data_IF_997839214331
#
_entry.id   IF_997839214331
#
_cell.length_a   1.000
_cell.length_b   1.000
_cell.length_c   1.000
_cell.angle_alpha   90.00
_cell.angle_beta   90.00
_cell.angle_gamma   90.00
#
_symmetry.space_group_name_H-M   'P 1'
#
loop_
_entity.id
_entity.type
_entity.pdbx_description
1 polymer ?
#
# COMPACT_ATOMS: atom_id res chain seq x y z
N UNK A 1 -27.04 -7.52 -26.67
CA UNK A 1 -27.44 -6.26 -27.52
C UNK A 1 -27.79 -5.53 -26.04
N UNK A 2 -26.97 -4.59 -25.65
CA UNK A 2 -27.37 -3.22 -24.77
C UNK A 2 -26.20 -2.35 -25.76
N UNK A 3 -27.59 -0.80 -26.10
CA UNK A 3 -26.98 0.27 -26.83
C UNK A 3 -26.10 1.02 -26.06
N UNK A 4 -24.98 1.15 -25.20
CA UNK A 4 -24.67 2.65 -24.99
C UNK A 4 -25.15 3.70 -25.75
N UNK A 5 -26.30 4.38 -25.40
CA UNK A 5 -26.03 5.84 -25.49
C UNK A 5 -25.58 6.77 -25.12
N UNK A 6 -24.62 7.40 -25.79
CA UNK A 6 -23.56 8.26 -25.37
C UNK A 6 -24.98 9.55 -26.02
N UNK A 7 -25.07 9.93 -25.20
CA UNK A 7 -25.83 12.11 -25.32
C UNK A 7 -24.32 12.49 -25.81
N UNK A 8 -23.93 12.87 -26.67
CA UNK A 8 -23.34 14.16 -26.91
C UNK A 8 -24.29 15.16 -26.74
N UNK A 9 -24.34 15.97 -25.82
CA UNK A 9 -24.37 17.64 -25.77
C UNK A 9 -23.65 18.33 -26.73
N UNK A 10 -24.19 19.27 -27.68
CA UNK A 10 -23.22 20.24 -28.18
C UNK A 10 -23.54 21.49 -27.62
N UNK A 11 -23.15 21.28 -26.35
CA UNK A 11 -23.03 23.00 -25.83
C UNK A 11 -21.72 23.01 -25.07
N UNK A 12 -20.74 23.82 -25.65
CA UNK A 12 -19.52 23.41 -24.44
C UNK A 12 -19.57 24.01 -23.66
N UNK A 13 -20.45 23.61 -22.37
CA UNK A 13 -20.41 24.49 -20.60
C UNK A 13 -19.51 23.43 -20.49
N UNK A 14 -18.20 23.80 -19.59
CA UNK A 14 -17.42 23.47 -18.76
C UNK A 14 -18.27 23.05 -17.52
N UNK A 15 -18.62 22.05 -17.15
CA UNK A 15 -19.35 21.54 -15.78
C UNK A 15 -17.93 21.73 -14.99
N UNK A 16 -17.83 22.66 -14.47
CA UNK A 16 -16.82 23.08 -13.71
C UNK A 16 -17.42 23.25 -12.04
N UNK A 17 -18.60 23.75 -11.74
CA UNK A 17 -19.47 24.21 -11.11
C UNK A 17 -19.76 23.28 -10.83
N UNK A 18 -20.27 21.85 -10.56
CA UNK A 18 -21.28 20.58 -9.96
C UNK A 18 -20.43 20.25 -9.07
N UNK A 19 -20.86 20.38 -7.32
CA UNK A 19 -20.27 20.15 -6.18
C UNK A 19 -20.85 18.35 -6.25
N UNK A 20 -21.14 17.79 -7.46
CA UNK A 20 -21.54 16.63 -7.01
C UNK A 20 -20.93 15.76 -8.38
N UNK A 21 -19.97 16.22 -8.69
CA UNK A 21 -19.02 15.62 -9.78
C UNK A 21 -18.19 14.98 -9.05
N UNK A 22 -18.55 13.78 -8.42
CA UNK A 22 -17.53 12.71 -7.72
C UNK A 22 -16.57 12.27 -9.04
N UNK A 23 -15.14 13.01 -8.90
CA UNK A 23 -14.22 12.36 -9.94
C UNK A 23 -13.98 11.22 -9.50
N UNK A 24 -13.92 10.27 -10.58
CA UNK A 24 -13.63 8.93 -9.97
C UNK A 24 -12.55 9.24 -9.69
N UNK A 25 -12.32 8.64 -7.83
CA UNK A 25 -10.91 8.45 -7.33
C UNK A 25 -9.90 7.30 -8.27
N UNK A 26 -9.00 8.09 -8.77
CA UNK A 26 -8.12 7.48 -9.58
C UNK A 26 -7.16 6.48 -8.18
N UNK A 27 -7.35 4.96 -7.81
CA UNK A 27 -6.55 4.54 -7.01
C UNK A 27 -5.04 4.86 -7.41
N UNK A 28 -4.06 5.33 -7.17
CA UNK A 28 -2.99 4.75 -7.62
C UNK A 28 -2.50 3.21 -8.07
N UNK A 29 -2.00 3.38 -9.19
CA UNK A 29 -0.98 1.82 -9.65
C UNK A 29 -0.53 0.95 -8.29
N UNK A 30 -0.58 -0.43 -8.70
CA UNK A 30 -0.07 -1.28 -7.68
C UNK A 30 0.96 -1.76 -8.54
N UNK A 31 2.17 -2.12 -7.94
CA UNK A 31 3.35 -3.11 -8.70
C UNK A 31 3.56 -4.28 -7.37
N UNK A 32 3.30 -5.41 -7.78
CA UNK A 32 3.41 -6.93 -7.28
C UNK A 32 4.84 -7.58 -7.46
N UNK A 33 5.35 -7.63 -7.17
CA UNK A 33 6.18 -9.42 -7.76
C UNK A 33 5.29 -10.68 -7.40
N UNK A 34 6.05 -11.43 -8.31
CA UNK A 34 5.46 -12.78 -8.55
C UNK A 34 5.50 -13.45 -7.45
N UNK A 35 7.06 -13.53 -6.40
CA UNK A 35 6.39 -14.12 -5.52
C UNK A 35 5.65 -13.60 -4.23
N UNK A 36 5.95 -11.99 -3.86
CA UNK A 36 4.86 -11.79 -3.02
C UNK A 36 3.69 -11.75 -3.50
N UNK A 37 2.57 -11.80 -4.73
CA UNK A 37 1.69 -12.32 -5.00
C UNK A 37 1.46 -13.52 -4.47
N UNK A 38 2.29 -14.40 -4.85
CA UNK A 38 1.79 -15.82 -4.20
C UNK A 38 1.17 -15.78 -2.70
N UNK A 39 2.32 -15.38 -1.93
CA UNK A 39 2.41 -15.46 -0.99
C UNK A 39 1.04 -14.51 -0.25
N UNK A 40 0.60 -13.73 -0.87
CA UNK A 40 0.03 -12.39 -0.20
C UNK A 40 -1.42 -12.98 -0.59
N UNK A 41 -1.84 -13.78 -1.41
CA UNK A 41 -2.53 -14.79 -2.31
C UNK A 41 -2.96 -15.76 -1.27
N UNK A 42 -2.28 -16.18 -0.51
CA UNK A 42 -2.41 -17.13 -0.08
C UNK A 42 -2.56 -17.28 1.14
N UNK A 43 -2.19 -16.16 1.89
CA UNK A 43 -2.44 -15.56 3.42
C UNK A 43 -4.17 -14.97 3.06
N UNK A 44 -4.35 -14.27 1.99
CA UNK A 44 -5.60 -13.67 2.30
C UNK A 44 -6.61 -14.64 1.76
N UNK A 45 -6.50 -15.47 1.19
CA UNK A 45 -7.40 -16.53 1.09
C UNK A 45 -7.64 -17.21 2.50
N UNK A 46 -6.25 -17.71 3.05
CA UNK A 46 -6.49 -18.88 4.30
C UNK A 46 -7.17 -17.75 5.42
N UNK A 47 -6.79 -16.67 5.87
CA UNK A 47 -7.81 -15.28 6.39
C UNK A 47 -9.36 -15.07 6.26
N UNK A 48 -10.20 -15.39 4.40
CA UNK A 48 -11.29 -15.39 4.68
C UNK A 48 -11.95 -16.78 4.95
N UNK A 49 -11.10 -17.82 4.85
CA UNK A 49 -11.36 -19.54 4.83
C UNK A 49 -11.55 -19.42 6.27
N UNK A 50 -10.83 -18.78 7.42
CA UNK A 50 -11.32 -18.90 8.47
C UNK A 50 -11.76 -17.82 9.08
N UNK A 51 -12.49 -17.23 8.47
CA UNK A 51 -12.96 -15.78 9.23
C UNK A 51 -12.64 -14.68 10.08
N UNK A 52 -11.63 -15.25 9.60
CA UNK A 52 -10.40 -13.73 10.40
C UNK A 52 -10.04 -12.70 9.45
N UNK A 53 -9.92 -11.48 9.85
CA UNK A 53 -9.88 -10.10 9.26
C UNK A 53 -10.49 -10.37 7.84
N UNK A 54 -12.17 -10.61 7.67
CA UNK A 54 -12.08 -10.77 6.18
C UNK A 54 -12.40 -9.16 5.52
N UNK A 55 -12.86 -8.00 6.13
CA UNK A 55 -12.37 -6.89 5.14
C UNK A 55 -11.01 -6.36 4.67
N UNK A 56 -9.80 -6.74 5.73
CA UNK A 56 -8.30 -6.64 5.05
C UNK A 56 -8.22 -7.46 4.18
N UNK A 57 -8.47 -8.77 4.42
CA UNK A 57 -8.24 -9.99 3.21
C UNK A 57 -8.81 -9.47 2.63
N UNK A 58 -10.34 -9.18 2.18
CA UNK A 58 -10.87 -8.54 1.04
C UNK A 58 -9.95 -7.53 0.23
N UNK A 59 -10.04 -6.53 0.94
CA UNK A 59 -9.28 -5.49 0.42
C UNK A 59 -7.84 -6.01 -0.13
N UNK A 60 -7.13 -6.71 0.58
CA UNK A 60 -5.87 -7.22 0.03
C UNK A 60 -5.96 -8.09 -1.14
N UNK A 61 -6.90 -8.79 -1.62
CA UNK A 61 -7.16 -9.47 -2.43
C UNK A 61 -7.39 -8.82 -3.69
N UNK A 62 -8.47 -7.10 -3.60
CA UNK A 62 -8.74 -6.40 -4.39
C UNK A 62 -7.56 -5.56 -4.99
N UNK A 63 -6.35 -5.60 -3.89
CA UNK A 63 -5.16 -4.67 -4.30
C UNK A 63 -4.43 -5.91 -5.55
N UNK A 64 -4.23 -6.85 -5.12
CA UNK A 64 -3.63 -7.97 -5.90
C UNK A 64 -4.49 -8.00 -7.39
N UNK A 65 -5.48 -8.27 -7.03
CA UNK A 65 -6.34 -8.42 -8.64
C UNK A 65 -5.78 -6.86 -9.70
N UNK A 66 -5.97 -6.10 -9.03
CA UNK A 66 -6.02 -4.78 -9.56
C UNK A 66 -4.26 -4.63 -10.17
N UNK A 67 -3.41 -5.25 -9.61
CA UNK A 67 -1.76 -5.28 -9.56
C UNK A 67 -1.52 -5.86 -10.91
N UNK A 68 -0.50 -4.45 -11.34
CA UNK A 68 0.72 -5.65 -12.30
C UNK A 68 1.50 -5.81 -11.77
N UNK A 69 1.84 -6.94 -12.14
CA UNK A 69 2.50 -8.23 -12.09
C UNK A 69 3.95 -8.18 -12.67
N UNK A 70 4.97 -8.34 -12.03
CA UNK A 70 6.60 -8.50 -12.25
C UNK A 70 7.18 -9.02 -12.02
N UNK A 71 8.21 -9.78 -12.28
CA UNK A 71 9.38 -10.65 -12.19
C UNK A 71 10.16 -10.40 -11.13
N UNK A 72 10.47 -10.80 -10.08
CA UNK A 72 10.79 -10.76 -8.65
C UNK A 72 11.69 -9.95 -8.84
N UNK A 73 12.92 -10.06 -9.83
CA UNK A 73 14.14 -9.11 -10.34
C UNK A 73 13.88 -7.98 -10.92
N UNK A 74 12.79 -7.57 -11.18
CA UNK A 74 11.79 -6.53 -11.87
C UNK A 74 11.11 -5.49 -10.76
N UNK A 75 10.79 -5.45 -9.40
CA UNK A 75 10.45 -4.91 -8.85
C UNK A 75 11.25 -3.81 -8.38
N UNK A 76 10.12 -2.53 -8.31
CA UNK A 76 11.18 -1.40 -8.65
C UNK A 76 11.51 -1.25 -7.03
N UNK A 77 12.96 -0.69 -6.79
CA UNK A 77 13.51 -0.40 -5.27
C UNK A 77 12.10 0.60 -4.79
N UNK A 78 11.96 1.60 -5.32
CA UNK A 78 10.97 2.48 -4.80
C UNK A 78 9.15 2.05 -4.22
N UNK A 79 8.75 0.61 -5.22
CA UNK A 79 7.69 0.00 -5.00
C UNK A 79 7.75 -0.76 -3.08
N UNK A 80 6.41 -0.12 -2.78
CA UNK A 80 6.55 -1.43 -1.06
C UNK A 80 6.31 -2.56 -1.32
N UNK A 81 7.24 -3.40 -0.76
CA UNK A 81 7.06 -4.86 -1.02
C UNK A 81 6.94 -5.49 0.28
N UNK A 82 6.67 -6.76 0.44
CA UNK A 82 6.99 -7.30 2.35
C UNK A 82 8.28 -6.77 2.48
N UNK A 83 8.26 -7.07 3.80
CA UNK A 83 9.41 -6.33 4.59
C UNK A 83 9.99 -5.18 4.08
N UNK A 84 9.45 -4.60 3.64
CA UNK A 84 10.19 -3.03 2.98
C UNK A 84 9.82 -2.04 4.47
N UNK A 85 11.03 -1.35 4.33
CA UNK A 85 10.82 -0.10 5.35
C UNK A 85 10.37 0.84 4.89
N UNK A 86 9.29 1.45 5.40
CA UNK A 86 8.20 2.36 4.41
C UNK A 86 7.79 3.58 5.33
N UNK A 87 8.54 5.13 5.12
CA UNK A 87 8.11 6.21 5.70
C UNK A 87 7.42 6.90 4.87
N UNK A 88 5.89 6.62 6.17
CA UNK A 88 4.74 7.42 5.66
C UNK A 88 4.51 9.12 6.03
N UNK A 89 4.08 9.91 5.33
CA UNK A 89 3.25 10.84 6.03
C UNK A 89 1.19 10.68 6.23
N UNK A 90 1.03 11.02 7.05
CA UNK A 90 -0.56 10.92 7.89
C UNK A 90 -1.17 12.50 6.87
N UNK A 91 -1.60 12.42 6.13
CA UNK A 91 -2.15 13.26 5.87
C UNK A 91 -3.33 13.70 6.66
N UNK A 92 -3.76 13.29 7.65
CA UNK A 92 -5.11 13.94 8.30
C UNK A 92 -4.45 14.41 9.72
N UNK A 93 -3.14 13.40 10.33
CA UNK A 93 -2.43 13.99 11.68
C UNK A 93 -1.40 14.90 11.36
N UNK A 94 -0.14 15.36 9.62
CA UNK A 94 0.14 15.87 9.35
C UNK A 94 1.92 15.48 9.97
N UNK A 95 1.72 14.02 10.53
CA UNK A 95 2.88 13.51 11.22
C UNK A 95 3.64 12.45 10.26
N UNK A 96 4.61 12.46 10.17
CA UNK A 96 5.48 11.06 10.01
C UNK A 96 6.34 9.93 10.70
N UNK A 97 5.64 9.04 10.10
CA UNK A 97 6.19 7.74 10.82
C UNK A 97 6.98 6.64 10.09
N UNK A 98 7.69 5.87 10.30
CA UNK A 98 8.70 5.12 9.65
C UNK A 98 7.84 3.40 10.16
N UNK A 99 7.04 2.44 9.06
CA UNK A 99 7.00 1.20 9.86
C UNK A 99 8.14 0.18 8.82
N UNK A 100 7.36 -0.87 9.44
CA UNK A 100 7.48 -2.31 8.27
C UNK A 100 6.81 -2.89 7.40
N UNK A 101 6.75 -3.10 6.66
CA UNK A 101 5.10 -4.07 6.32
C UNK A 101 5.64 -5.65 5.86
N UNK A 102 5.04 -6.03 6.72
CA UNK A 102 5.69 -7.62 7.12
C UNK A 102 4.16 -8.69 7.31
N UNK A 103 4.44 -9.90 6.81
CA UNK A 103 3.42 -10.94 6.99
C UNK A 103 2.79 -10.88 8.34
N UNK A 104 1.96 -11.56 8.51
CA UNK A 104 0.74 -11.41 9.74
C UNK A 104 1.55 -12.15 11.13
N UNK A 105 2.30 -13.14 10.81
CA UNK A 105 3.28 -13.73 11.49
C UNK A 105 4.28 -12.97 12.44
N UNK A 106 4.74 -11.96 11.19
CA UNK A 106 6.00 -11.73 11.83
C UNK A 106 5.99 -10.23 13.01
N UNK A 107 4.64 -9.62 12.94
CA UNK A 107 4.22 -8.55 13.22
C UNK A 107 4.66 -7.92 14.74
N UNK A 108 5.04 -9.30 15.42
CA UNK A 108 5.42 -9.43 16.55
C UNK A 108 7.54 -9.41 17.18
N UNK A 109 7.95 -9.25 15.76
CA UNK A 109 9.19 -9.63 15.35
C UNK A 109 9.74 -8.34 15.38
N UNK A 110 9.14 -7.09 14.79
CA UNK A 110 10.08 -6.16 14.76
C UNK A 110 9.11 -4.53 15.64
N UNK A 111 9.56 -3.54 15.63
CA UNK A 111 9.02 -2.41 16.22
C UNK A 111 8.81 -1.42 14.47
N UNK A 112 7.10 -0.91 15.29
CA UNK A 112 6.98 -0.90 13.92
C UNK A 112 6.29 -1.80 12.58
N UNK A 113 5.98 -2.63 13.34
CA UNK A 113 5.73 -3.77 12.32
C UNK A 113 3.84 -3.43 11.96
N UNK A 114 3.85 -3.35 10.44
CA UNK A 114 2.40 -3.61 9.79
C UNK A 114 1.98 -4.35 9.45
N UNK A 115 1.39 -5.60 9.77
CA UNK A 115 0.74 -6.37 9.12
C UNK A 115 0.09 -6.11 7.46
N UNK A 116 0.42 -6.94 6.40
CA UNK A 116 -0.37 -6.88 5.28
C UNK A 116 -1.68 -7.19 4.98
N UNK A 117 -2.67 -7.90 6.43
CA UNK A 117 -3.52 -8.13 6.74
C UNK A 117 -4.56 -6.96 7.63
N UNK A 118 -3.63 -6.10 8.10
CA UNK A 118 -4.02 -4.77 8.59
C UNK A 118 -5.25 -3.85 7.06
N UNK A 119 -5.71 -2.90 7.53
CA UNK A 119 -6.20 -2.21 7.03
C UNK A 119 -5.12 -1.21 5.66
N UNK A 120 -4.36 -1.01 6.74
CA UNK A 120 -2.95 0.02 6.24
C UNK A 120 -2.40 -0.75 5.63
N UNK A 121 -2.35 -1.71 6.13
CA UNK A 121 -1.02 -2.91 5.28
C UNK A 121 -1.54 -3.16 3.73
N UNK A 122 -2.97 -3.44 4.07
CA UNK A 122 -3.27 -3.88 2.34
C UNK A 122 -3.45 -2.51 1.68
N UNK A 123 -3.51 -1.46 2.13
CA UNK A 123 -3.73 -0.52 1.38
C UNK A 123 -2.76 0.05 0.66
N UNK A 124 -1.45 -0.31 1.64
CA UNK A 124 0.25 0.21 0.92
C UNK A 124 0.77 -1.11 -0.10
N UNK A 125 0.36 -2.25 0.23
CA UNK A 125 1.44 -3.21 -0.79
C UNK A 125 1.39 -2.43 -2.14
N UNK A 126 2.23 -2.60 -2.86
CA UNK A 126 2.80 -2.19 -4.29
C UNK A 126 2.42 -0.75 -4.79
N UNK A 127 2.27 0.48 -3.45
CA UNK A 127 2.79 1.56 -4.05
C UNK A 127 3.83 2.05 -4.47
N UNK A 128 4.16 2.60 -5.35
CA UNK A 128 5.00 3.40 -5.33
C UNK A 128 5.21 4.73 -4.39
N UNK A 129 6.67 4.80 -4.29
CA UNK A 129 7.15 6.45 -3.33
C UNK A 129 6.26 7.59 -4.04
N UNK A 130 5.76 8.72 -3.34
CA UNK A 130 4.84 9.59 -3.76
C UNK A 130 3.22 9.83 -4.04
N UNK A 131 2.33 8.59 -3.67
CA UNK A 131 1.47 7.79 -4.13
C UNK A 131 0.80 8.13 -2.74
N UNK A 132 -0.29 8.58 -2.72
CA UNK A 132 -1.22 9.09 -1.76
C UNK A 132 -2.60 7.77 -1.78
N UNK A 133 -2.68 7.19 -0.61
CA UNK A 133 -4.06 6.38 -0.69
C UNK A 133 -5.05 6.50 0.46
N UNK A 134 -6.27 6.57 0.30
CA UNK A 134 -7.18 6.78 1.53
C UNK A 134 -7.55 5.11 1.90
N UNK A 135 -7.80 4.77 2.91
CA UNK A 135 -8.92 3.46 3.37
C UNK A 135 -9.62 3.83 4.35
N UNK A 136 -10.29 3.00 4.86
CA UNK A 136 -11.41 2.95 6.16
C UNK A 136 -10.25 2.29 7.08
N UNK A 137 -10.27 2.91 8.31
CA UNK A 137 -9.74 2.57 9.52
C UNK A 137 -10.51 1.27 10.06
N UNK A 138 -10.39 0.18 11.28
CA UNK A 138 -10.57 -0.92 11.84
C UNK A 138 -12.25 -0.33 12.25
N UNK A 139 -12.24 0.65 12.85
CA UNK A 139 -13.09 1.80 13.20
C UNK A 139 -14.16 2.50 12.55
N UNK A 140 -14.10 2.43 11.18
CA UNK A 140 -14.63 2.99 10.06
C UNK A 140 -14.04 4.05 9.37
N UNK A 141 -13.44 4.90 10.26
CA UNK A 141 -12.81 6.17 10.07
C UNK A 141 -12.19 6.34 8.97
N UNK A 142 -12.46 7.23 7.94
CA UNK A 142 -11.25 7.61 6.43
C UNK A 142 -10.21 8.23 7.31
N UNK A 143 -9.44 7.34 6.64
CA UNK A 143 -7.53 8.21 6.93
C UNK A 143 -7.13 8.25 5.74
N UNK A 144 -5.96 8.87 5.23
CA UNK A 144 -4.91 8.79 4.32
C UNK A 144 -3.29 9.06 4.65
N UNK A 145 -2.80 8.36 3.75
CA UNK A 145 -1.15 8.47 4.11
C UNK A 145 -0.52 8.63 2.66
N UNK A 146 0.75 9.44 2.40
CA UNK A 146 1.38 9.24 1.67
C UNK A 146 2.24 8.58 1.61
N UNK A 147 3.16 7.56 0.67
CA UNK A 147 4.37 7.35 0.97
C UNK A 147 5.42 7.97 0.37
N UNK A 148 6.22 8.34 1.22
CA UNK A 148 7.23 9.42 1.08
C UNK A 148 8.79 8.65 0.58
N UNK A 149 8.86 7.56 1.13
CA UNK A 149 9.83 6.72 0.81
C UNK A 149 9.91 4.91 1.29
N UNK A 150 9.97 4.40 0.21
CA UNK A 150 10.13 2.73 0.20
C UNK A 150 11.56 2.18 0.31
N UNK A 151 12.14 1.86 1.04
CA UNK A 151 13.39 0.66 0.83
C UNK A 151 13.33 -1.08 1.27
N UNK A 152 13.65 -1.38 0.67
CA UNK A 152 13.58 -3.20 0.18
C UNK A 152 14.24 -3.72 1.22
N UNK A 153 13.81 -3.95 2.22
CA UNK A 153 14.67 -5.03 3.59
C UNK A 153 15.39 -6.33 2.38
N UNK A 154 16.92 -5.58 2.25
CA UNK A 154 17.34 -6.52 1.72
C UNK A 154 17.24 -7.81 2.66
N UNK A 155 16.73 -8.75 3.14
CA UNK A 155 17.06 -9.94 3.66
C UNK A 155 17.98 -10.86 3.48
N UNK A 156 19.14 -9.77 3.55
CA UNK A 156 20.45 -10.53 4.44
C UNK A 156 20.94 -9.69 5.49
N UNK A 157 21.14 -10.37 6.67
CA UNK A 157 21.63 -9.37 8.05
C UNK A 157 22.02 -7.95 8.05
N UNK A 158 22.00 -6.91 8.36
CA UNK A 158 22.63 -5.74 8.41
C UNK A 158 23.70 -6.57 8.77
N UNK A 159 24.46 -6.09 7.67
CA UNK A 159 25.84 -6.37 7.75
C UNK A 159 26.53 -5.10 8.62
N UNK A 160 27.85 -5.88 9.68
CA UNK A 160 28.68 -5.23 10.97
C UNK A 160 28.96 -3.83 10.19
N UNK A 161 28.96 -3.26 8.92
CA UNK A 161 29.13 -1.88 8.51
C UNK A 161 27.56 -1.09 8.23
N UNK A 162 27.06 -1.32 8.44
CA UNK A 162 25.35 -0.68 8.59
C UNK A 162 25.26 -0.24 9.60
N UNK A 163 25.79 -1.35 10.85
CA UNK A 163 25.68 -0.52 11.84
C UNK A 163 26.47 0.52 12.39
N UNK A 164 27.82 0.40 12.08
CA UNK A 164 28.49 1.46 11.92
C UNK A 164 28.81 2.52 11.44
N UNK A 165 27.96 2.70 10.13
CA UNK A 165 27.61 4.04 10.02
C UNK A 165 26.23 4.77 10.53
N UNK A 166 25.44 4.25 11.33
CA UNK A 166 24.75 4.63 12.12
C UNK A 166 25.02 5.30 13.53
N UNK A 167 26.16 4.85 14.13
CA UNK A 167 27.11 5.43 15.24
C UNK A 167 27.99 6.97 15.03
N UNK A 168 27.99 7.29 13.48
CA UNK A 168 28.87 7.95 13.27
C UNK A 168 28.20 9.13 12.90
N UNK A 169 26.85 9.24 12.92
CA UNK A 169 25.45 10.39 12.89
C UNK A 169 25.47 11.05 14.14
N UNK A 170 25.95 10.74 15.68
CA UNK A 170 25.27 11.42 16.85
C UNK A 170 26.33 12.64 16.76
N UNK A 171 25.47 13.73 16.44
CA UNK A 171 26.38 15.21 16.60
C UNK A 171 26.27 15.37 18.10
N UNK A 172 27.41 15.72 18.66
CA UNK A 172 27.83 16.04 20.32
C UNK A 172 26.90 17.24 20.49
#
# INVERSE_FOLDING_TARGET
>A
MVSENYVLDTKGVSNMDNPDYHHPVRLPPVIISEADREKLYAIATSALTHGRMAPAASNLLREIYRATIVPNDHLPANVVGINSYVDLRDNVAGANRRIVLVLPDETSAQPNAVSVLSPLGAALIGLSEGSSIEWCTASGDRSSVTVLHSTPSTAGSPTLADMQVAQLERPM
#
